data_IF_946267070063
#
_entry.id   IF_946267070063
#
_cell.length_a   1.000
_cell.length_b   1.000
_cell.length_c   1.000
_cell.angle_alpha   90.00
_cell.angle_beta   90.00
_cell.angle_gamma   90.00
#
_symmetry.space_group_name_H-M   'P 1'
#
loop_
_entity.id
_entity.type
_entity.pdbx_description
1 polymer ?
#
# COMPACT_ATOMS: atom_id res chain seq x y z
N UNK A 1 -17.64 32.92 9.31
CA UNK A 1 -16.75 31.70 9.12
C UNK A 1 -16.76 30.44 9.93
N UNK A 2 -17.51 29.66 8.51
CA UNK A 2 -18.00 28.05 9.44
C UNK A 2 -16.52 27.23 9.92
N UNK A 3 -15.88 26.99 10.85
CA UNK A 3 -14.70 26.26 11.23
C UNK A 3 -15.45 24.93 10.45
N UNK A 4 -14.75 24.73 9.31
CA UNK A 4 -15.08 23.02 8.84
C UNK A 4 -13.89 22.28 9.40
N UNK A 5 -14.35 21.29 9.93
CA UNK A 5 -13.13 20.11 10.70
C UNK A 5 -12.25 20.21 9.89
N UNK A 6 -10.89 20.12 10.19
CA UNK A 6 -9.67 20.06 10.01
C UNK A 6 -9.66 18.49 9.50
N UNK A 7 -9.15 17.85 8.04
CA UNK A 7 -9.15 16.81 7.85
C UNK A 7 -8.54 15.95 8.30
N UNK A 8 -8.44 14.34 7.90
CA UNK A 8 -7.71 13.62 9.14
C UNK A 8 -6.65 13.30 8.03
N UNK A 9 -5.94 13.03 8.74
CA UNK A 9 -4.57 12.58 7.87
C UNK A 9 -4.04 10.89 7.85
N UNK A 10 -3.90 10.15 7.43
CA UNK A 10 -3.48 8.50 7.44
C UNK A 10 -2.23 8.37 8.00
N UNK A 11 -2.41 7.69 9.09
CA UNK A 11 -1.26 7.55 10.11
C UNK A 11 -0.67 6.18 10.11
N UNK A 12 0.50 6.24 11.10
CA UNK A 12 1.07 5.17 11.72
C UNK A 12 1.18 4.95 13.40
N UNK A 13 0.33 6.28 14.38
CA UNK A 13 -0.39 6.34 15.08
C UNK A 13 -1.13 4.73 15.59
N UNK A 14 -0.86 3.84 16.96
CA UNK A 14 -2.20 3.25 17.32
C UNK A 14 -3.20 3.59 18.08
N UNK A 15 -4.07 3.56 17.51
CA UNK A 15 -5.63 3.90 18.31
C UNK A 15 -6.29 5.46 17.73
N UNK A 16 -5.68 5.90 16.80
CA UNK A 16 -6.02 6.60 15.64
C UNK A 16 -7.10 6.11 14.78
N UNK A 17 -8.14 6.94 14.36
CA UNK A 17 -9.06 6.70 13.67
C UNK A 17 -8.49 6.48 12.43
N UNK A 18 -7.54 7.15 11.95
CA UNK A 18 -6.98 6.89 10.32
C UNK A 18 -5.65 6.36 10.46
N UNK A 19 -5.72 5.26 11.55
CA UNK A 19 -4.23 4.79 11.85
C UNK A 19 -4.10 3.21 10.81
N UNK A 20 -2.79 2.93 10.09
CA UNK A 20 -2.92 1.89 9.56
C UNK A 20 -3.58 0.75 9.79
N UNK A 21 -4.33 -0.35 8.77
CA UNK A 21 -5.04 -1.28 9.25
C UNK A 21 -4.23 -2.57 8.62
N UNK A 22 -4.67 -3.63 8.82
CA UNK A 22 -4.16 -4.66 7.99
C UNK A 22 -4.50 -5.03 6.69
N UNK A 23 -3.62 -5.91 6.12
CA UNK A 23 -3.75 -6.07 4.06
C UNK A 23 -5.14 -7.41 4.59
N UNK A 24 -6.20 -7.18 3.10
CA UNK A 24 -6.99 -8.54 3.08
C UNK A 24 -6.19 -9.22 2.54
N UNK A 25 -6.50 -10.80 2.78
CA UNK A 25 -5.75 -11.63 1.94
C UNK A 25 -5.98 -11.54 0.44
N UNK A 26 -7.66 -11.06 0.20
CA UNK A 26 -7.49 -10.38 -1.59
C UNK A 26 -6.37 -9.23 -2.20
N UNK A 27 -6.76 -8.47 -1.09
CA UNK A 27 -5.91 -7.48 -1.76
C UNK A 27 -4.09 -7.95 -1.69
N UNK A 28 -4.26 -8.33 -1.00
CA UNK A 28 -2.50 -8.99 -1.29
C UNK A 28 -2.45 -10.29 -2.62
N UNK A 29 -3.33 -10.75 -2.43
CA UNK A 29 -3.58 -11.54 -3.65
C UNK A 29 -3.92 -10.83 -5.46
N UNK A 30 -4.52 -9.85 -5.31
CA UNK A 30 -4.39 -9.01 -6.24
C UNK A 30 -3.46 -8.39 -6.52
N UNK A 31 -2.68 -7.66 -5.40
CA UNK A 31 -1.49 -7.22 -6.05
C UNK A 31 -0.12 -7.96 -6.29
N UNK A 32 -0.32 -9.15 -5.48
CA UNK A 32 0.29 -10.50 -6.63
C UNK A 32 -0.06 -10.76 -7.71
N UNK A 33 -0.96 -10.81 -8.41
CA UNK A 33 -1.67 -11.21 -9.99
C UNK A 33 -1.83 -10.32 -10.87
N UNK A 34 -1.55 -8.78 -10.64
CA UNK A 34 -1.56 -7.33 -11.27
C UNK A 34 -0.02 -7.45 -11.79
N UNK A 35 0.55 -7.75 -11.10
CA UNK A 35 2.17 -7.23 -11.06
C UNK A 35 2.30 -8.43 -12.19
N UNK A 36 3.62 -8.11 -12.89
CA UNK A 36 4.17 -8.03 -14.55
C UNK A 36 4.55 -9.42 -14.08
N UNK A 37 4.50 -10.66 -14.41
CA UNK A 37 5.57 -12.13 -14.65
C UNK A 37 6.50 -11.66 -14.82
N UNK A 38 7.80 -12.35 -14.04
CA UNK A 38 9.00 -12.20 -14.78
C UNK A 38 9.19 -13.72 -15.23
N UNK A 39 9.98 -13.71 -16.20
CA UNK A 39 10.50 -14.70 -17.24
C UNK A 39 11.13 -16.31 -16.56
N UNK A 40 11.60 -15.80 -15.31
CA UNK A 40 12.36 -17.07 -14.76
C UNK A 40 11.24 -17.88 -13.63
N UNK A 41 9.80 -16.91 -13.49
CA UNK A 41 8.66 -17.16 -12.14
C UNK A 41 8.92 -16.00 -11.40
N UNK A 42 7.80 -15.60 -10.87
CA UNK A 42 7.90 -14.58 -9.67
C UNK A 42 6.97 -13.60 -10.52
N UNK A 43 7.16 -12.31 -9.87
CA UNK A 43 6.99 -10.53 -10.18
C UNK A 43 7.67 -10.31 -10.15
N UNK A 44 7.86 -8.86 -11.16
CA UNK A 44 8.06 -7.83 -11.31
C UNK A 44 8.30 -6.89 -10.11
N UNK A 45 9.40 -6.18 -9.61
CA UNK A 45 8.92 -4.88 -8.91
C UNK A 45 8.62 -3.55 -10.23
N UNK A 46 8.35 -3.00 -9.81
CA UNK A 46 7.57 -1.87 -11.39
C UNK A 46 8.92 -0.77 -10.61
N UNK A 47 8.99 -0.67 -9.72
CA UNK A 47 10.28 1.01 -9.31
C UNK A 47 11.67 0.14 -10.07
N UNK A 48 11.73 -0.87 -10.22
CA UNK A 48 13.40 -1.28 -10.12
C UNK A 48 13.62 -2.57 -10.89
N UNK A 49 12.48 -3.44 -11.68
CA UNK A 49 12.77 -4.44 -12.29
C UNK A 49 13.26 -5.79 -11.42
N UNK A 50 13.62 -5.40 -10.52
CA UNK A 50 14.17 -6.55 -9.78
C UNK A 50 12.73 -7.43 -9.62
N UNK A 51 13.25 -8.98 -9.47
CA UNK A 51 12.37 -9.94 -9.51
C UNK A 51 12.29 -10.51 -7.96
N UNK A 52 10.52 -10.59 -7.63
CA UNK A 52 10.30 -11.26 -5.99
C UNK A 52 9.81 -12.59 -7.03
N UNK A 53 9.74 -13.65 -5.39
CA UNK A 53 9.47 -14.92 -5.99
C UNK A 53 8.66 -15.53 -4.96
N UNK A 54 8.14 -15.35 -4.07
CA UNK A 54 7.25 -15.60 -3.02
C UNK A 54 5.80 -15.41 -3.17
N UNK A 55 4.74 -16.04 -4.01
CA UNK A 55 3.83 -16.11 -3.90
C UNK A 55 2.76 -16.15 -2.54
N UNK A 56 1.92 -15.22 -2.53
CA UNK A 56 0.90 -15.34 -1.32
C UNK A 56 0.79 -16.64 -1.04
N UNK A 57 0.07 -16.79 0.32
CA UNK A 57 -0.29 -18.44 0.88
C UNK A 57 0.51 -19.42 0.30
N UNK A 58 2.11 -19.57 -0.25
CA UNK A 58 2.74 -20.72 -0.45
C UNK A 58 3.52 -21.29 0.83
N UNK A 59 2.71 -20.50 1.82
CA UNK A 59 3.14 -21.43 3.40
C UNK A 59 4.83 -20.32 3.88
N UNK A 60 5.19 -19.55 2.90
CA UNK A 60 6.79 -19.26 2.87
C UNK A 60 6.38 -17.59 3.17
N UNK A 61 7.25 -16.66 4.24
CA UNK A 61 7.07 -15.47 3.89
C UNK A 61 7.14 -14.81 2.50
N UNK A 62 6.58 -13.86 2.55
CA UNK A 62 6.56 -12.96 1.05
C UNK A 62 8.20 -12.22 1.28
N UNK A 63 8.99 -11.85 -0.10
CA UNK A 63 9.94 -11.45 -0.49
C UNK A 63 10.12 -10.10 -0.88
N UNK A 64 8.73 -9.63 -0.74
CA UNK A 64 8.10 -8.36 -1.25
C UNK A 64 7.27 -7.51 -0.27
N UNK A 65 7.22 -6.19 -0.61
CA UNK A 65 6.11 -5.55 0.42
C UNK A 65 5.21 -5.01 -0.24
N UNK A 66 3.91 -4.27 0.35
CA UNK A 66 3.01 -3.70 -0.08
C UNK A 66 3.24 -2.32 -0.46
N UNK A 67 2.77 -1.87 -1.05
CA UNK A 67 2.92 -0.55 -1.60
C UNK A 67 1.53 -0.09 -1.73
N UNK A 68 1.70 1.51 -1.44
CA UNK A 68 0.60 2.28 -1.64
C UNK A 68 0.63 3.61 -2.70
N UNK A 69 -0.36 4.35 -3.62
CA UNK A 69 -0.07 5.06 -4.19
C UNK A 69 -1.97 5.85 -3.77
N UNK A 70 -1.98 6.99 -3.55
CA UNK A 70 -1.09 7.75 -2.55
C UNK A 70 -0.42 7.01 -1.51
N UNK A 71 0.84 7.23 -0.81
CA UNK A 71 1.01 6.53 0.29
C UNK A 71 -0.07 6.81 1.36
N UNK A 72 -0.28 5.97 2.14
CA UNK A 72 -1.25 6.07 3.42
C UNK A 72 -0.91 7.33 4.09
N UNK A 73 0.44 7.88 4.97
CA UNK A 73 0.68 9.05 5.36
C UNK A 73 0.10 10.27 4.69
N UNK A 74 0.02 10.41 3.33
CA UNK A 74 -0.67 11.42 2.28
C UNK A 74 -1.69 11.35 2.06
N UNK A 75 -2.24 10.13 2.46
CA UNK A 75 -4.03 10.20 2.14
C UNK A 75 -4.64 10.74 3.34
N UNK A 76 -5.83 11.74 3.03
CA UNK A 76 -6.49 12.45 3.83
C UNK A 76 -8.43 12.20 3.78
N UNK A 77 -9.20 12.05 4.82
CA UNK A 77 -10.29 11.64 5.04
C UNK A 77 -10.94 12.86 5.74
N UNK A 78 -12.65 12.54 5.29
CA UNK A 78 -13.33 13.71 6.12
C UNK A 78 -13.45 13.16 7.47
N UNK A 79 -13.69 14.18 8.64
CA UNK A 79 -13.54 14.42 9.68
C UNK A 79 -14.60 13.25 10.54
N UNK A 80 -15.56 13.24 9.55
CA UNK A 80 -17.06 12.13 9.87
C UNK A 80 -16.51 10.91 9.42
N UNK A 81 -15.18 10.22 8.71
CA UNK A 81 -14.79 9.08 8.58
C UNK A 81 -15.22 7.82 9.60
N UNK A 82 -15.93 6.82 9.17
CA UNK A 82 -15.98 5.60 10.30
C UNK A 82 -14.75 4.73 9.76
N UNK A 83 -14.37 4.06 11.23
CA UNK A 83 -12.95 2.95 11.09
C UNK A 83 -13.28 1.83 10.17
N UNK A 84 -14.24 1.53 9.86
CA UNK A 84 -14.54 0.52 8.36
C UNK A 84 -14.11 1.39 6.67
N UNK A 85 -14.68 2.31 6.75
CA UNK A 85 -14.18 2.73 5.51
C UNK A 85 -12.59 2.83 5.61
N UNK A 86 -12.24 4.05 6.38
CA UNK A 86 -10.58 3.47 6.51
C UNK A 86 -10.03 2.47 6.37
N UNK A 87 -10.50 0.97 7.02
CA UNK A 87 -10.22 0.12 6.44
C UNK A 87 -10.34 -0.28 5.09
N UNK A 88 -11.62 -0.29 4.30
CA UNK A 88 -11.42 -0.60 3.03
C UNK A 88 -10.26 0.56 1.84
N UNK A 89 -10.59 1.61 2.73
CA UNK A 89 -9.77 2.41 1.98
C UNK A 89 -7.92 2.02 1.56
N UNK A 90 -7.71 1.50 3.60
CA UNK A 90 -6.25 1.13 3.36
C UNK A 90 -6.16 -0.24 2.38
N UNK A 91 -7.28 -0.87 1.77
CA UNK A 91 -6.58 -1.70 0.72
C UNK A 91 -6.61 -1.43 -0.65
N UNK A 92 -7.26 -0.11 -0.70
CA UNK A 92 -6.84 0.32 -1.78
C UNK A 92 -5.88 0.88 -3.03
N UNK A 93 -5.75 1.30 -3.94
CA UNK A 93 -4.61 1.90 -4.05
C UNK A 93 -3.09 1.05 -4.28
N UNK A 94 -3.04 -0.05 -3.52
CA UNK A 94 -2.33 -1.06 -3.62
C UNK A 94 -1.09 -1.39 -4.62
N UNK A 95 0.20 -1.82 -4.16
CA UNK A 95 0.85 -2.36 -5.22
C UNK A 95 2.18 -3.16 -4.76
N UNK A 96 2.46 -4.24 -5.88
CA UNK A 96 4.28 -5.28 -4.92
C UNK A 96 5.04 -4.41 -5.93
N UNK A 97 5.77 -3.92 -4.49
CA UNK A 97 7.14 -3.59 -4.27
C UNK A 97 8.17 -4.74 -4.15
N UNK A 98 9.29 -4.49 -4.43
CA UNK A 98 10.79 -5.58 -3.68
C UNK A 98 10.86 -4.52 -2.33
N UNK A 99 11.38 -4.81 -1.17
CA UNK A 99 11.71 -4.52 0.01
C UNK A 99 12.71 -2.51 -0.26
N UNK A 100 13.44 -3.11 -1.02
CA UNK A 100 14.46 -1.81 -0.81
C UNK A 100 13.73 -0.60 -1.55
N UNK A 101 13.03 -0.65 -2.71
CA UNK A 101 12.18 0.14 -3.38
C UNK A 101 11.07 0.78 -2.19
N UNK A 102 10.55 -0.24 -1.71
CA UNK A 102 9.28 0.30 -0.95
C UNK A 102 9.94 1.27 -0.44
N UNK A 103 10.51 0.25 0.99
CA UNK A 103 10.90 0.74 2.09
C UNK A 103 12.01 2.48 2.27
N UNK A 104 12.49 2.67 1.37
CA UNK A 104 13.94 3.37 0.85
C UNK A 104 12.95 4.94 0.41
N UNK A 105 11.95 4.72 -0.24
CA UNK A 105 10.91 6.22 -0.59
C UNK A 105 10.27 6.69 0.27
N UNK A 106 9.68 5.74 1.33
CA UNK A 106 8.76 6.07 2.68
C UNK A 106 7.79 6.42 2.23
N UNK A 107 6.93 7.61 2.37
CA UNK A 107 5.94 7.90 1.85
C UNK A 107 6.05 9.41 0.61
N UNK A 108 7.15 9.24 -0.15
CA UNK A 108 7.44 10.31 -1.36
C UNK A 108 7.02 9.35 -2.77
N UNK A 109 6.14 9.39 -3.04
CA UNK A 109 4.88 9.36 -3.88
C UNK A 109 5.38 9.97 -5.41
N UNK A 110 6.28 10.73 -5.37
CA UNK A 110 6.91 11.29 -6.65
C UNK A 110 7.51 10.22 -7.46
N UNK A 111 7.87 9.15 -6.37
CA UNK A 111 8.34 7.63 -7.85
C UNK A 111 7.41 7.36 -8.38
N UNK A 112 6.00 7.24 -8.10
CA UNK A 112 4.92 6.40 -9.18
C UNK A 112 4.73 7.48 -10.36
N UNK A 113 5.13 8.75 -10.34
CA UNK A 113 5.28 9.84 -11.51
C UNK A 113 6.32 9.57 -12.57
N UNK A 114 6.13 8.81 -13.10
CA UNK A 114 6.46 8.30 -14.72
C UNK A 114 5.27 7.59 -15.53
N UNK A 115 3.83 7.73 -15.82
CA UNK A 115 3.33 7.19 -16.43
C UNK A 115 2.47 8.42 -16.93
#
# INVERSE_FOLDING_TARGET
MLDHPESISGTNARGQLASRSSWRDQTVQGAWDQAVDAPQGGKFCPSCGTTVNVAPKSGIARDWDMSHNPSWTNRTFEPDIVRSAVIDDYNEGVMLECPQCNRSAGNNDSRFGGQ
#
